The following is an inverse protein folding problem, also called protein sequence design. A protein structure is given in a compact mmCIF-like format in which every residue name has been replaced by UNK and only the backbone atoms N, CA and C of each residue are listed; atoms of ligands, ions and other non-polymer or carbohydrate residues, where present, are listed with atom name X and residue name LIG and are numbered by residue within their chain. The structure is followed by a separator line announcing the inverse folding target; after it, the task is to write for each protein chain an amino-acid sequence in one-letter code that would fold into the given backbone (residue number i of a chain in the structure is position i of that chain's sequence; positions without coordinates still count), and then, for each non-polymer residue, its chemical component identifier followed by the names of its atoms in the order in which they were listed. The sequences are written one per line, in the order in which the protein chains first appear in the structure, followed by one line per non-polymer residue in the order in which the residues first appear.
data_IF_013472825899
#
_entry.id   IF_013472825899
#
_cell.length_a   1.000
_cell.length_b   1.000
_cell.length_c   1.000
_cell.angle_alpha   90.00
_cell.angle_beta   90.00
_cell.angle_gamma   90.00
#
_symmetry.space_group_name_H-M   'P 1'
#
loop_
_entity.id
_entity.type
_entity.pdbx_description
1 polymer ?
#
# COMPACT_ATOMS: atom_id res chain seq x y z
N UNK A 1 -19.54 9.55 3.53
CA UNK A 1 -18.32 10.38 3.33
C UNK A 1 -18.58 10.97 4.87
N UNK A 2 -19.25 11.61 5.69
CA UNK A 2 -19.31 12.63 7.08
C UNK A 2 -19.07 11.57 7.91
N UNK A 3 -19.70 10.06 8.21
CA UNK A 3 -19.07 9.54 8.98
C UNK A 3 -17.49 8.81 8.83
N UNK A 4 -17.31 8.52 7.55
CA UNK A 4 -15.52 7.91 7.45
C UNK A 4 -14.81 9.30 8.03
N UNK A 5 -15.04 10.84 7.56
CA UNK A 5 -14.15 11.65 7.89
C UNK A 5 -14.18 12.00 9.54
N UNK A 6 -15.55 11.81 10.24
CA UNK A 6 -15.37 11.90 11.56
C UNK A 6 -14.44 10.36 12.39
N UNK A 7 -14.72 9.63 11.91
CA UNK A 7 -13.45 8.27 11.98
C UNK A 7 -12.21 8.30 11.94
N UNK A 8 -11.56 9.25 10.91
CA UNK A 8 -10.67 9.90 10.86
C UNK A 8 -10.02 10.84 11.80
N UNK A 9 -10.72 11.62 11.86
CA UNK A 9 -10.76 12.69 13.23
C UNK A 9 -10.13 12.15 14.66
N UNK A 10 -11.23 11.18 14.48
CA UNK A 10 -11.21 10.02 16.29
C UNK A 10 -10.04 8.95 16.34
N UNK A 11 -9.56 9.06 15.27
CA UNK A 11 -8.34 8.10 14.74
C UNK A 11 -7.22 9.58 15.48
N UNK A 12 -6.83 10.22 14.16
CA UNK A 12 -6.26 11.70 14.64
C UNK A 12 -5.83 11.70 15.98
N UNK A 13 -7.13 11.65 16.88
CA UNK A 13 -7.07 12.07 18.44
C UNK A 13 -6.60 10.94 19.36
N UNK A 14 -6.60 9.50 18.53
CA UNK A 14 -6.11 8.72 19.33
C UNK A 14 -4.47 8.54 19.48
N UNK A 15 -4.17 8.64 17.99
CA UNK A 15 -2.10 8.90 17.87
C UNK A 15 -1.89 9.99 18.29
N UNK A 16 -2.55 11.15 18.28
CA UNK A 16 -1.95 12.31 19.36
C UNK A 16 -0.38 13.16 18.79
N UNK A 17 0.43 12.46 19.57
CA UNK A 17 1.91 13.14 19.53
C UNK A 17 2.66 12.01 19.16
N UNK A 18 2.20 11.04 18.54
CA UNK A 18 2.96 9.59 18.17
C UNK A 18 3.14 10.35 16.44
N UNK A 19 4.08 9.73 15.69
CA UNK A 19 4.32 9.81 14.48
C UNK A 19 4.27 8.24 13.57
N UNK A 20 3.07 7.93 13.86
CA UNK A 20 2.94 6.77 13.01
C UNK A 20 2.93 6.50 11.63
N UNK A 21 3.49 5.87 10.86
CA UNK A 21 3.47 5.51 9.50
C UNK A 21 2.10 5.30 9.35
N UNK A 22 1.47 5.66 8.42
CA UNK A 22 0.05 5.56 7.72
C UNK A 22 0.20 4.77 6.43
N UNK A 23 -0.51 4.02 6.24
CA UNK A 23 -0.44 3.24 4.62
C UNK A 23 -2.23 3.91 4.23
N UNK A 24 -2.71 4.86 3.42
CA UNK A 24 -3.79 4.97 3.38
C UNK A 24 -4.51 4.26 2.40
N UNK A 25 -5.50 3.85 3.00
CA UNK A 25 -6.93 3.62 1.99
C UNK A 25 -6.28 2.67 0.82
N UNK A 26 -5.23 1.42 1.14
CA UNK A 26 -4.84 0.68 0.22
C UNK A 26 -6.18 0.04 -0.91
N UNK A 27 -5.83 -0.08 -2.11
CA UNK A 27 -6.03 -0.89 -3.10
C UNK A 27 -7.56 0.69 -3.83
N UNK A 28 -7.72 1.63 -3.10
CA UNK A 28 -8.95 2.18 -2.79
C UNK A 28 -8.69 3.52 -4.03
N UNK A 29 -7.74 4.25 -4.42
CA UNK A 29 -7.33 5.17 -4.79
C UNK A 29 -7.10 4.36 -6.64
N UNK A 30 -6.21 2.82 -6.75
CA UNK A 30 -6.29 2.38 -8.42
C UNK A 30 -7.52 2.17 -8.59
N UNK A 31 -8.38 1.92 -7.66
CA UNK A 31 -9.65 1.08 -7.90
C UNK A 31 -10.74 2.07 -8.56
N UNK A 32 -10.58 3.87 -8.34
CA UNK A 32 -11.14 4.64 -9.18
C UNK A 32 -11.32 4.46 -10.50
N UNK A 33 -10.33 3.95 -11.41
CA UNK A 33 -9.82 3.74 -12.48
C UNK A 33 -11.06 2.47 -13.54
N UNK A 34 -11.46 2.01 -12.32
CA UNK A 34 -12.33 0.69 -12.90
C UNK A 34 -13.66 1.18 -12.59
N UNK A 35 -14.15 2.19 -12.06
CA UNK A 35 -15.19 3.16 -11.88
C UNK A 35 -15.73 4.03 -12.68
N UNK A 36 -17.27 3.78 -13.08
CA UNK A 36 -18.12 5.30 -13.78
C UNK A 36 -17.39 6.27 -13.32
N UNK A 37 -17.60 7.66 -13.91
CA UNK A 37 -16.63 8.72 -13.64
C UNK A 37 -17.59 9.75 -12.21
N UNK A 38 -18.75 9.11 -11.89
CA UNK A 38 -19.38 10.48 -10.79
C UNK A 38 -19.07 9.17 -9.78
N UNK A 39 -18.48 7.96 -9.98
CA UNK A 39 -18.62 6.91 -8.53
C UNK A 39 -16.71 7.40 -8.40
N UNK A 40 -16.31 7.33 -9.18
CA UNK A 40 -14.73 7.74 -9.60
C UNK A 40 -14.20 9.03 -8.46
N UNK A 41 -15.28 10.25 -9.26
CA UNK A 41 -14.90 11.49 -8.49
C UNK A 41 -15.22 11.30 -7.49
N UNK A 42 -16.53 10.86 -6.81
CA UNK A 42 -16.42 10.86 -5.25
C UNK A 42 -15.81 10.39 -4.24
N UNK A 43 -14.90 9.06 -4.89
CA UNK A 43 -14.28 8.59 -4.10
C UNK A 43 -12.77 9.28 -4.30
N UNK A 44 -12.68 9.57 -5.47
CA UNK A 44 -10.92 10.82 -5.11
C UNK A 44 -11.14 11.87 -4.33
N UNK A 45 -12.20 12.62 -4.17
CA UNK A 45 -12.93 13.52 -3.03
C UNK A 45 -12.75 13.13 -2.28
N UNK A 46 -13.48 11.94 -1.39
CA UNK A 46 -13.08 11.39 -0.07
C UNK A 46 -12.00 10.78 0.07
N UNK A 47 -11.19 10.56 -0.78
CA UNK A 47 -9.46 10.40 -0.16
C UNK A 47 -8.90 11.47 -0.29
N UNK A 48 -9.04 12.44 -0.91
CA UNK A 48 -8.30 14.03 -0.60
C UNK A 48 -9.26 14.25 0.70
N UNK A 49 -10.25 14.85 1.22
CA UNK A 49 -10.91 15.29 2.40
C UNK A 49 -10.44 14.08 3.53
N UNK A 50 -9.91 12.98 3.52
CA UNK A 50 -9.75 12.10 4.33
C UNK A 50 -7.93 12.28 4.76
N UNK A 51 -7.07 12.59 3.40
CA UNK A 51 -5.79 12.98 3.57
C UNK A 51 -5.30 14.29 4.15
N UNK A 52 -6.37 15.16 3.89
CA UNK A 52 -6.53 16.77 4.34
C UNK A 52 -6.31 16.21 5.70
N UNK A 53 -7.83 15.43 6.43
CA UNK A 53 -8.21 15.54 7.74
C UNK A 53 -6.75 14.74 8.31
N UNK A 54 -6.57 13.71 7.89
CA UNK A 54 -4.99 13.15 8.57
C UNK A 54 -3.62 14.04 8.79
N UNK A 55 -3.69 14.61 7.90
CA UNK A 55 -2.08 15.72 7.54
C UNK A 55 -2.29 16.96 8.27
N UNK A 56 -3.78 17.65 8.57
CA UNK A 56 -3.82 18.53 9.65
C UNK A 56 -3.69 18.00 10.75
N UNK A 57 -4.48 17.31 11.13
CA UNK A 57 -5.03 16.53 12.98
C UNK A 57 -3.89 15.66 13.30
N UNK A 58 -2.46 15.77 12.68
CA UNK A 58 -1.40 14.60 13.00
C UNK A 58 -0.46 14.88 12.03
N UNK A 59 0.75 14.25 13.42
CA UNK A 59 2.53 14.53 12.83
C UNK A 59 3.22 13.05 12.15
N UNK A 60 1.78 12.43 11.49
CA UNK A 60 2.18 11.19 11.18
C UNK A 60 2.92 11.30 9.72
N UNK A 61 3.51 10.20 9.30
CA UNK A 61 4.09 9.86 7.56
C UNK A 61 3.27 9.15 7.29
N UNK A 62 2.42 9.86 6.16
CA UNK A 62 1.02 9.60 5.61
C UNK A 62 1.37 9.02 3.85
N UNK A 63 1.46 7.67 3.54
CA UNK A 63 1.47 7.18 2.12
C UNK A 63 -0.16 6.87 1.75
N UNK A 64 0.02 7.38 0.72
CA UNK A 64 -1.35 7.00 -0.44
C UNK A 64 -0.62 5.40 -1.03
N UNK A 65 -1.97 4.84 -0.80
CA UNK A 65 -1.76 3.44 -1.57
C UNK A 65 -1.52 3.66 -3.39
N UNK A 66 -1.06 2.84 -4.27
CA UNK A 66 -1.22 3.09 -5.20
C UNK A 66 -1.47 1.99 -6.01
N UNK A 67 -1.50 0.69 -5.73
CA UNK A 67 -1.37 -0.78 -5.85
C UNK A 67 -0.24 -1.37 -6.17
N UNK A 68 0.61 -1.42 -7.46
CA UNK A 68 1.30 -2.05 -7.94
C UNK A 68 1.81 -2.10 -9.72
N UNK A 69 3.07 -2.17 -10.03
CA UNK A 69 3.86 -2.24 -11.38
C UNK A 69 2.12 -3.04 -12.43
N UNK A 70 1.82 -3.73 -11.92
CA UNK A 70 1.22 -4.72 -13.12
C UNK A 70 -0.93 -4.53 -13.22
N UNK A 71 -0.68 -2.90 -12.39
CA UNK A 71 -2.09 -2.31 -12.52
C UNK A 71 -2.03 -0.98 -13.19
N UNK A 72 -0.95 -0.42 -12.91
CA UNK A 72 -1.33 1.03 -13.73
C UNK A 72 0.33 1.43 -14.01
N UNK A 73 0.02 2.29 -15.37
CA UNK A 73 1.15 3.40 -15.74
C UNK A 73 1.92 4.06 -14.66
N UNK A 74 3.15 4.26 -14.86
CA UNK A 74 3.33 4.84 -13.49
C UNK A 74 2.92 6.47 -13.83
N UNK A 75 2.56 6.99 -15.22
CA UNK A 75 2.04 8.14 -15.76
C UNK A 75 0.98 8.42 -14.98
N UNK A 76 0.03 7.18 -15.12
CA UNK A 76 -1.40 7.12 -14.92
C UNK A 76 -1.98 7.39 -12.98
N UNK A 77 -0.73 6.61 -12.22
CA UNK A 77 -0.30 6.66 -11.18
C UNK A 77 0.05 7.76 -10.60
N UNK A 78 0.81 8.33 -11.21
CA UNK A 78 1.49 9.85 -10.65
C UNK A 78 0.25 11.13 -10.87
N UNK A 79 -0.75 10.65 -11.94
CA UNK A 79 -1.65 11.58 -11.82
C UNK A 79 -2.56 11.57 -10.33
N UNK A 80 -3.10 9.86 -10.90
CA UNK A 80 -4.32 10.04 -9.34
C UNK A 80 -3.53 10.53 -8.40
N UNK A 81 -2.25 9.88 -7.36
CA UNK A 81 -1.92 10.53 -6.87
C UNK A 81 -1.85 12.15 -6.40
N UNK A 82 -1.31 12.94 -7.61
CA UNK A 82 -1.57 14.29 -7.62
C UNK A 82 -3.06 14.98 -7.32
N UNK A 83 -4.06 13.82 -8.00
CA UNK A 83 -5.37 14.73 -7.22
C UNK A 83 -6.05 14.66 -5.91
N UNK A 84 -5.10 14.35 -5.30
CA UNK A 84 -5.29 13.34 -3.74
C UNK A 84 -4.26 14.07 -2.68
N UNK A 85 -3.13 14.14 -3.45
CA UNK A 85 -2.27 14.20 -2.28
C UNK A 85 -1.99 15.91 -1.81
N UNK A 86 -1.66 16.40 -1.06
CA UNK A 86 -1.00 17.84 -0.55
C UNK A 86 0.37 17.53 -0.15
N UNK A 87 0.84 19.03 0.27
CA UNK A 87 2.36 19.06 0.77
C UNK A 87 2.75 18.33 1.88
N UNK A 88 1.90 17.72 2.91
CA UNK A 88 2.58 16.85 3.66
C UNK A 88 1.90 15.42 3.66
N UNK A 89 1.54 14.71 2.61
CA UNK A 89 1.69 13.43 2.48
C UNK A 89 3.10 13.39 1.96
N UNK A 90 3.72 12.74 2.85
CA UNK A 90 5.11 11.74 2.16
C UNK A 90 5.36 11.15 1.19
N UNK A 91 4.40 10.76 0.22
CA UNK A 91 4.32 10.05 -0.61
C UNK A 91 3.39 9.27 -0.79
N UNK A 92 3.69 7.53 -1.38
CA UNK A 92 2.98 6.54 -1.52
C UNK A 92 3.23 5.93 -1.11
N UNK A 93 2.53 4.25 -1.08
CA UNK A 93 3.04 2.86 -0.85
C UNK A 93 2.67 2.46 -1.86
N UNK A 94 3.48 1.14 -2.11
CA UNK A 94 3.44 0.09 -3.55
C UNK A 94 3.11 -1.54 -2.89
N UNK A 95 3.10 -2.30 -3.88
CA UNK A 95 2.60 -3.51 -3.90
C UNK A 95 2.14 -4.39 -2.54
N UNK A 96 1.01 -3.63 -1.43
CA UNK A 96 0.27 -3.61 -0.49
C UNK A 96 -0.22 -4.90 -1.00
N UNK A 97 -0.09 -6.10 -0.12
CA UNK A 97 -1.01 -7.32 -0.19
C UNK A 97 -0.79 -8.24 -1.75
N UNK A 98 0.32 -7.62 -2.19
CA UNK A 98 0.68 -8.22 -3.38
C UNK A 98 1.94 -8.89 -3.27
N UNK A 99 2.67 -9.26 -4.57
CA UNK A 99 3.53 -10.80 -4.57
C UNK A 99 4.29 -10.02 -5.70
N UNK A 100 4.87 -8.57 -6.54
CA UNK A 100 5.16 -8.06 -6.65
C UNK A 100 6.94 -8.24 -6.40
N UNK A 101 7.67 -8.39 -7.21
CA UNK A 101 9.59 -8.45 -6.55
C UNK A 101 9.59 -6.89 -6.07
N UNK A 102 10.55 -6.87 -4.95
CA UNK A 102 10.88 -5.77 -4.73
C UNK A 102 11.50 -5.01 -5.98
N UNK A 103 12.56 -5.37 -6.42
CA UNK A 103 13.07 -4.42 -8.00
C UNK A 103 11.97 -3.98 -8.90
N UNK A 104 11.24 -4.82 -9.22
CA UNK A 104 10.04 -4.40 -9.98
C UNK A 104 9.27 -3.02 -9.36
N UNK A 105 8.99 -3.49 -7.90
CA UNK A 105 8.20 -2.33 -7.28
C UNK A 105 9.12 -1.11 -7.13
N UNK A 106 10.52 -1.11 -6.82
CA UNK A 106 11.30 0.12 -6.84
C UNK A 106 11.13 0.37 -8.60
N UNK A 107 11.64 -0.11 -9.50
CA UNK A 107 11.81 0.66 -10.70
C UNK A 107 10.31 1.45 -10.77
N UNK A 108 9.02 0.63 -10.91
CA UNK A 108 7.76 1.28 -10.93
C UNK A 108 8.03 2.64 -10.10
N UNK A 109 8.25 2.35 -9.14
CA UNK A 109 8.05 3.48 -7.97
C UNK A 109 8.63 4.96 -7.92
N UNK A 110 9.65 4.44 -8.48
CA UNK A 110 11.13 5.48 -9.07
C UNK A 110 10.69 6.14 -10.05
N UNK A 111 9.72 5.54 -11.32
CA UNK A 111 9.75 6.32 -12.41
C UNK A 111 8.16 7.11 -11.89
N UNK A 112 7.07 7.14 -11.01
CA UNK A 112 6.40 8.05 -10.56
C UNK A 112 6.77 8.94 -9.80
N UNK A 113 8.04 9.09 -9.39
CA UNK A 113 8.47 10.00 -8.46
C UNK A 113 9.44 11.17 -9.76
N UNK A 114 9.52 10.23 -10.76
CA UNK A 114 10.09 11.25 -11.90
C UNK A 114 8.77 12.85 -11.58
N UNK A 115 7.58 12.40 -11.90
CA UNK A 115 6.51 13.00 -11.95
C UNK A 115 6.42 14.53 -10.85
N UNK A 116 6.94 13.87 -9.14
CA UNK A 116 7.50 15.12 -8.15
C UNK A 116 8.38 15.17 -7.89
N UNK A 117 9.60 15.45 -7.84
CA UNK A 117 10.46 15.59 -6.81
C UNK A 117 10.46 15.14 -5.36
N UNK A 118 9.18 15.45 -4.58
CA UNK A 118 8.67 15.63 -3.45
C UNK A 118 8.35 14.42 -2.81
N UNK A 119 8.18 13.55 -3.66
CA UNK A 119 7.28 12.12 -3.28
C UNK A 119 8.43 11.18 -3.09
N UNK A 120 8.15 10.58 -1.36
CA UNK A 120 9.04 9.50 -1.45
C UNK A 120 7.84 8.35 -1.47
N UNK A 121 8.64 6.92 -1.19
CA UNK A 121 7.40 5.90 -1.37
C UNK A 121 7.97 4.76 -0.01
N UNK A 122 7.30 4.10 0.46
CA UNK A 122 7.43 2.39 0.96
C UNK A 122 7.17 1.48 0.26
N UNK A 123 7.67 -0.14 0.18
CA UNK A 123 7.35 -0.77 -0.44
C UNK A 123 6.68 -1.93 0.58
N UNK A 124 5.39 -2.88 0.20
CA UNK A 124 4.94 -3.94 1.17
C UNK A 124 5.63 -5.15 0.79
N UNK A 125 7.21 -5.31 1.55
CA UNK A 125 7.77 -6.72 1.11
C UNK A 125 7.33 -8.24 1.82
N UNK A 126 6.56 -8.09 2.15
CA UNK A 126 5.49 -8.80 3.35
C UNK A 126 5.54 -10.52 2.79
N UNK A 127 5.54 -10.36 1.71
CA UNK A 127 4.76 -11.74 0.77
C UNK A 127 5.76 -12.05 -0.77
N UNK A 128 6.62 -11.22 -0.86
CA UNK A 128 6.98 -11.09 -2.29
C UNK A 128 8.22 -11.52 -3.10
N UNK A 129 8.50 -12.74 -2.18
CA UNK A 129 10.23 -12.96 -1.66
C UNK A 129 10.43 -13.93 -3.60
N UNK A 130 9.39 -14.19 -3.92
CA UNK A 130 9.65 -15.58 -4.96
C UNK A 130 8.94 -15.05 -6.14
N UNK A 131 8.65 -13.73 -5.65
CA UNK A 131 8.17 -12.93 -6.77
C UNK A 131 6.38 -13.23 -7.01
N UNK A 132 5.94 -13.04 -8.31
CA UNK A 132 4.15 -12.93 -8.07
C UNK A 132 3.85 -14.76 -8.97
N UNK A 133 2.91 -14.71 -8.65
CA UNK A 133 2.31 -16.37 -9.87
C UNK A 133 1.60 -15.96 -10.79
N UNK A 134 2.73 -15.53 -12.33
CA UNK A 134 1.11 -14.90 -12.89
C UNK A 134 0.34 -14.05 -12.24
N UNK A 135 -1.23 -13.80 -12.63
CA UNK A 135 -2.06 -13.13 -11.63
C UNK A 135 -2.44 -13.09 -11.20
N UNK A 136 -2.31 -14.73 -10.27
CA UNK A 136 -3.22 -14.85 -9.28
C UNK A 136 -2.46 -13.93 -7.69
N UNK A 137 -3.96 -12.76 -7.59
CA UNK A 137 -3.45 -12.15 -6.16
C UNK A 137 -4.01 -12.91 -5.17
N UNK A 138 -4.96 -13.94 -5.10
CA UNK A 138 -5.62 -14.24 -3.99
C UNK A 138 -4.88 -15.72 -3.25
N UNK A 139 -3.86 -15.60 -2.58
CA UNK A 139 -3.12 -16.41 -1.79
C UNK A 139 -2.58 -17.81 -2.59
N UNK A 140 -1.91 -17.02 -4.18
CA UNK A 140 -0.99 -17.78 -4.80
C UNK A 140 0.02 -18.71 -3.93
N UNK A 141 -0.16 -20.38 -4.25
CA UNK A 141 0.92 -21.06 -3.51
C UNK A 141 2.73 -20.99 -4.02
N UNK A 142 3.55 -21.56 -3.02
CA UNK A 142 4.88 -21.21 -3.04
C UNK A 142 5.57 -19.74 -2.95
N UNK A 143 4.56 -18.89 -2.46
CA UNK A 143 5.73 -17.66 -1.81
C UNK A 143 6.08 -17.66 -0.46
N UNK A 144 7.23 -16.48 -0.97
CA UNK A 144 7.76 -16.47 0.84
C UNK A 144 7.66 -14.91 1.23
N UNK A 145 8.18 -14.82 2.31
CA UNK A 145 8.65 -13.02 2.80
C UNK A 145 9.44 -12.97 2.10
N UNK A 146 9.25 -11.48 1.70
CA UNK A 146 10.60 -10.97 1.25
C UNK A 146 11.61 -10.57 2.22
N UNK A 147 12.00 -9.17 2.13
CA UNK A 147 13.22 -8.52 2.36
C UNK A 147 12.23 -7.67 3.88
N UNK A 148 13.38 -8.09 5.02
CA UNK A 148 12.63 -7.68 6.61
C UNK A 148 12.75 -6.35 6.42
N UNK A 149 11.47 -6.01 6.91
CA UNK A 149 11.30 -4.46 7.55
C UNK A 149 12.52 -3.77 7.48
N UNK A 150 13.03 -2.66 6.82
CA UNK A 150 14.21 -2.00 6.89
C UNK A 150 13.87 -0.54 6.78
N UNK A 151 14.42 0.74 7.13
CA UNK A 151 14.51 1.93 5.94
C UNK A 151 16.25 1.57 5.39
N UNK A 152 16.73 0.96 6.04
CA UNK A 152 17.84 0.90 4.75
C UNK A 152 17.83 -0.08 3.61
N UNK A 153 17.30 0.73 2.47
CA UNK A 153 16.64 0.01 1.38
C UNK A 153 17.64 0.48 -0.03
N UNK A 154 18.27 0.83 -0.14
CA UNK A 154 19.74 1.24 -0.72
C UNK A 154 19.37 2.25 -1.75
N UNK A 155 17.88 3.02 -1.49
CA UNK A 155 17.33 3.70 -2.61
C UNK A 155 16.49 5.27 -1.76
N UNK A 156 17.16 6.12 -2.09
CA UNK A 156 16.90 7.75 -1.09
C UNK A 156 15.51 7.90 -1.38
N UNK A 157 14.85 7.67 -2.44
CA UNK A 157 13.49 8.09 -2.71
C UNK A 157 12.47 6.74 -1.95
N UNK A 158 12.87 5.41 -1.28
CA UNK A 158 12.47 4.76 -1.22
C UNK A 158 12.47 4.61 1.02
N UNK A 159 11.57 5.25 1.58
CA UNK A 159 11.56 5.34 2.69
C UNK A 159 11.80 4.29 3.46
N UNK A 160 11.39 3.09 3.03
CA UNK A 160 11.27 1.86 4.04
C UNK A 160 11.13 0.58 2.86
N UNK A 161 10.86 -0.67 3.32
CA UNK A 161 10.67 -1.66 3.23
C UNK A 161 9.58 -2.47 4.21
N UNK A 162 8.66 -2.56 4.35
CA UNK A 162 7.66 -2.82 5.28
C UNK A 162 7.13 -4.18 5.17
N UNK A 163 6.56 -4.74 5.98
CA UNK A 163 5.20 -6.20 5.89
C UNK A 163 4.19 -5.41 6.12
N UNK A 164 3.35 -4.43 5.48
CA UNK A 164 2.24 -4.03 5.56
C UNK A 164 1.12 -5.25 5.76
N UNK A 165 1.23 -5.66 4.39
CA UNK A 165 0.20 -7.20 5.44
C UNK A 165 0.67 -8.33 5.83
N UNK A 166 -0.11 -8.37 6.90
CA UNK A 166 0.46 -9.21 8.22
C UNK A 166 0.94 -10.80 7.42
N UNK A 167 2.31 -11.35 7.14
CA UNK A 167 2.72 -12.67 7.01
C UNK A 167 1.23 -14.13 7.41
N UNK A 168 0.63 -13.89 6.70
CA UNK A 168 0.04 -15.76 7.27
C UNK A 168 -1.45 -15.09 7.27
N UNK A 169 -1.58 -14.07 7.20
CA UNK A 169 -3.21 -13.72 6.95
C UNK A 169 -3.50 -14.13 5.33
N UNK A 170 -4.55 -14.41 5.69
CA UNK A 170 -5.62 -14.79 4.24
C UNK A 170 -6.45 -13.99 3.09
N UNK A 171 -5.86 -13.74 2.03
CA UNK A 171 -6.55 -13.47 1.18
C UNK A 171 -7.79 -13.82 0.82
N UNK A 172 -8.82 -14.82 1.18
CA UNK A 172 -9.84 -15.36 1.17
C UNK A 172 -9.98 -16.52 0.73
N UNK A 173 -11.18 -16.67 0.36
CA UNK A 173 -11.15 -18.68 0.25
C UNK A 173 -10.29 -18.75 -1.40
N UNK A 174 -9.40 -18.06 -2.25
CA UNK A 174 -9.15 -18.69 -3.22
C UNK A 174 -8.27 -19.37 -2.98
N UNK A 175 -7.53 -20.12 -3.58
CA UNK A 175 -6.30 -21.28 -3.42
C UNK A 175 -6.70 -22.39 -2.17
N UNK A 176 -7.63 -22.23 -1.61
CA UNK A 176 -8.21 -23.05 -0.33
C UNK A 176 -7.81 -22.90 1.06
N UNK A 177 -7.83 -21.26 1.08
CA UNK A 177 -7.50 -20.41 1.61
C UNK A 177 -8.59 -20.16 2.56
N UNK A 178 -8.50 -20.14 4.50
CA UNK A 178 -9.99 -19.70 4.89
C UNK A 178 -10.35 -18.30 4.41
N UNK A 179 -11.44 -17.20 4.99
CA UNK A 179 -12.08 -16.42 4.83
C UNK A 179 -10.89 -15.05 5.15
N UNK A 180 -10.65 -14.13 4.46
CA UNK A 180 -9.89 -13.02 4.44
C UNK A 180 -9.83 -12.73 5.86
N UNK A 181 -8.63 -11.95 5.85
CA UNK A 181 -7.76 -11.86 7.25
C UNK A 181 -8.15 -12.73 8.24
N UNK A 182 -8.11 -14.15 8.32
CA UNK A 182 -7.94 -15.05 9.59
C UNK A 182 -6.61 -15.50 9.09
N UNK A 183 -5.85 -15.74 10.10
CA UNK A 183 -4.52 -16.45 9.97
C UNK A 183 -4.26 -17.64 10.10
N UNK A 184 -3.92 -18.31 8.88
CA UNK A 184 -3.49 -19.17 8.05
C UNK A 184 -2.14 -20.05 8.48
N UNK A 185 -1.93 -21.04 9.39
CA UNK A 185 -1.08 -21.40 10.17
C UNK A 185 0.06 -22.27 8.75
N UNK A 186 -0.37 -23.27 7.78
CA UNK A 186 -0.16 -23.73 6.90
C UNK A 186 0.78 -22.49 5.60
N UNK A 187 -0.15 -21.81 5.35
CA UNK A 187 0.22 -20.87 4.62
C UNK A 187 1.42 -20.12 5.23
N UNK A 188 1.43 -19.88 6.57
CA UNK A 188 2.65 -18.79 7.49
C UNK A 188 3.96 -19.73 7.48
N UNK A 189 3.71 -20.56 7.62
CA UNK A 189 5.01 -21.98 7.75
C UNK A 189 5.75 -21.82 6.48
N UNK A 190 4.58 -21.80 4.90
CA UNK A 190 4.92 -21.74 3.99
C UNK A 190 5.83 -20.69 3.82
N UNK A 191 5.49 -19.70 4.06
CA UNK A 191 6.09 -18.29 3.71
C UNK A 191 7.37 -18.27 4.56
N UNK A 192 7.73 -18.53 5.07
CA UNK A 192 8.79 -18.67 6.32
C UNK A 192 9.78 -19.71 5.80
N UNK A 193 9.61 -20.70 4.77
CA UNK A 193 10.38 -22.03 4.93
C UNK A 193 11.92 -22.40 4.49
N UNK A 194 12.55 -20.92 4.01
CA UNK A 194 13.82 -20.60 3.38
C UNK A 194 14.29 -19.93 4.82
N UNK A 195 13.87 -19.42 5.27
CA UNK A 195 14.38 -18.75 6.63
C UNK A 195 15.47 -19.33 7.20
N UNK A 196 16.66 -19.28 7.42
CA UNK A 196 17.34 -19.99 8.52
C UNK A 196 18.04 -18.96 9.55
#
# INVERSE_FOLDING_TARGET
ATEYLLFLQEFCKGIKNHKPIIIYEPDALPHTTLMNTKDSDFRINLIKEGLETITEESDAYVYVDIGHSNWLDPKDAAELITRVSNDRVRGFSVNVSNYRSTKESMEWALKICEYNDNWNFVIDTSRNGNGPHGNDWCNPPGRLVGEFPTCDTGEDKCDAFLWIKIPGESDGKGNGGPRAGKFWPEMAKELVKDIN
#
